data_IF_652108839876
#
_entry.id   IF_652108839876
#
_cell.length_a   1.000
_cell.length_b   1.000
_cell.length_c   1.000
_cell.angle_alpha   90.00
_cell.angle_beta   90.00
_cell.angle_gamma   90.00
#
_symmetry.space_group_name_H-M   'P 1'
#
loop_
_entity.id
_entity.type
_entity.pdbx_description
1 polymer ?
#
# COMPACT_ATOMS: atom_id res chain seq x y z
N UNK A 1 3.46 5.31 -9.52
CA UNK A 1 2.58 5.80 -8.04
C UNK A 1 3.07 3.68 -7.87
N UNK A 2 3.48 4.07 -6.52
CA UNK A 2 3.85 2.73 -5.56
C UNK A 2 2.90 2.13 -4.29
N UNK A 3 2.11 1.44 -4.56
CA UNK A 3 0.87 1.14 -4.06
C UNK A 3 1.62 0.41 -3.05
N UNK A 4 1.55 0.30 -1.64
CA UNK A 4 2.02 -0.44 -0.41
C UNK A 4 0.88 -0.88 -0.13
N UNK A 5 0.45 -2.24 -0.24
CA UNK A 5 -0.63 -3.36 0.08
C UNK A 5 -0.79 -3.54 1.57
N UNK A 6 -0.92 -3.20 2.01
CA UNK A 6 -1.22 -3.94 3.77
C UNK A 6 -2.40 -4.61 4.34
N UNK A 7 -2.40 -5.45 5.24
CA UNK A 7 -3.61 -6.06 6.24
C UNK A 7 -2.69 -6.03 7.37
N UNK A 8 -3.25 -5.49 8.25
CA UNK A 8 -2.98 -5.54 10.11
C UNK A 8 -1.71 -5.62 10.09
N UNK A 9 -0.89 -6.68 10.29
CA UNK A 9 0.61 -6.25 11.22
C UNK A 9 1.90 -6.01 9.82
N UNK A 10 0.85 -6.75 8.86
CA UNK A 10 2.01 -6.84 7.29
C UNK A 10 2.56 -5.16 6.84
N UNK A 11 1.49 -4.18 7.57
CA UNK A 11 2.13 -2.94 7.20
C UNK A 11 3.98 -2.34 7.36
N UNK A 12 4.06 -3.52 8.66
CA UNK A 12 5.84 -2.96 9.61
C UNK A 12 6.59 -3.31 8.50
N UNK A 13 7.10 -3.97 7.02
CA UNK A 13 7.52 -4.18 6.52
C UNK A 13 7.74 -2.29 5.47
N UNK A 14 6.71 -1.90 5.14
CA UNK A 14 6.64 -0.96 4.34
C UNK A 14 6.85 0.28 5.21
N UNK A 15 6.89 0.49 6.77
CA UNK A 15 7.24 1.25 7.55
C UNK A 15 8.11 1.97 7.54
N UNK A 16 9.99 1.01 6.86
CA UNK A 16 11.07 1.37 6.56
C UNK A 16 10.95 2.34 5.33
N UNK A 17 10.09 1.67 3.86
CA UNK A 17 10.29 2.11 3.02
C UNK A 17 9.92 3.89 2.94
N UNK A 18 8.32 4.19 3.86
CA UNK A 18 7.83 5.30 3.78
C UNK A 18 9.21 6.20 4.42
N UNK A 19 9.78 5.57 4.90
CA UNK A 19 10.82 6.38 5.89
C UNK A 19 12.18 6.70 4.94
N UNK A 20 12.60 6.33 3.90
CA UNK A 20 13.44 5.79 2.87
C UNK A 20 13.20 7.52 2.00
N UNK A 21 13.97 7.94 1.73
CA UNK A 21 13.84 8.90 0.70
C UNK A 21 13.92 9.08 -0.58
N UNK A 22 14.85 8.21 -1.09
CA UNK A 22 14.65 7.36 -2.26
C UNK A 22 13.64 6.83 -2.67
N UNK A 23 13.05 6.48 -1.78
CA UNK A 23 11.51 6.08 -2.38
C UNK A 23 10.59 7.14 -3.16
N UNK A 24 10.72 8.14 -2.06
CA UNK A 24 9.68 9.58 -2.90
C UNK A 24 10.92 10.11 -4.14
N UNK A 25 11.93 10.29 -4.24
CA UNK A 25 12.65 10.23 -5.38
C UNK A 25 12.56 9.65 -6.70
N UNK A 26 12.05 7.88 -6.48
CA UNK A 26 11.84 7.22 -7.90
C UNK A 26 10.15 7.01 -7.94
N UNK A 27 9.38 7.75 -7.14
CA UNK A 27 7.76 7.69 -7.04
C UNK A 27 7.27 8.92 -6.91
N UNK A 28 6.41 8.93 -8.27
CA UNK A 28 5.64 10.76 -8.13
C UNK A 28 4.52 10.56 -6.67
N UNK A 29 3.92 9.62 -6.76
CA UNK A 29 2.54 9.10 -5.57
C UNK A 29 3.03 7.73 -5.08
N UNK A 30 3.15 7.67 -3.71
CA UNK A 30 3.37 6.37 -2.68
C UNK A 30 2.33 6.18 -2.06
N UNK A 31 1.24 5.60 -2.39
CA UNK A 31 0.12 5.03 -1.54
C UNK A 31 0.38 4.05 -0.45
N UNK A 32 -0.23 4.25 0.80
CA UNK A 32 0.21 3.31 1.60
C UNK A 32 -1.10 2.99 1.73
N UNK A 33 -1.44 1.42 1.92
CA UNK A 33 -2.91 1.12 1.93
C UNK A 33 -2.82 0.33 3.25
N UNK A 34 -3.90 0.43 4.04
CA UNK A 34 -3.64 -0.28 5.44
C UNK A 34 -5.38 -0.98 5.42
N UNK A 35 -5.55 -1.82 6.04
CA UNK A 35 -6.76 -2.52 6.33
C UNK A 35 -6.92 -3.28 7.46
N UNK A 36 -7.55 -3.19 8.50
CA UNK A 36 -7.92 -4.16 9.20
C UNK A 36 -9.35 -4.18 9.92
N UNK A 37 -9.47 -5.22 10.87
CA UNK A 37 -10.63 -5.17 10.88
C UNK A 37 -11.31 -3.99 11.97
N UNK A 38 -10.69 -3.56 12.48
CA UNK A 38 -11.41 -2.26 13.62
C UNK A 38 -10.46 -0.94 13.55
N UNK A 39 -10.87 -0.10 13.97
CA UNK A 39 -10.24 1.41 13.78
C UNK A 39 -8.87 1.56 14.51
N UNK A 40 -9.37 0.69 15.77
CA UNK A 40 -8.16 1.05 16.69
C UNK A 40 -6.52 0.44 16.35
N UNK A 41 -6.59 -0.76 15.11
CA UNK A 41 -5.47 -1.40 14.45
C UNK A 41 -5.15 -0.62 13.91
N UNK A 42 -5.34 0.97 13.24
CA UNK A 42 -4.85 1.32 12.32
C UNK A 42 -4.32 2.63 12.83
N UNK A 43 -4.31 2.65 14.71
CA UNK A 43 -3.66 3.84 15.05
C UNK A 43 -1.62 3.43 14.69
N UNK A 44 -1.13 2.57 14.52
CA UNK A 44 0.33 2.27 14.15
C UNK A 44 0.74 2.79 12.90
N UNK A 45 0.29 3.01 11.38
CA UNK A 45 0.34 3.37 10.39
C UNK A 45 -0.46 4.96 10.75
N UNK A 46 -1.32 5.16 11.35
CA UNK A 46 -1.82 6.64 11.10
C UNK A 46 -0.92 7.72 12.17
N UNK A 47 -0.23 7.30 13.20
CA UNK A 47 0.90 7.46 14.12
C UNK A 47 2.68 7.88 12.99
N UNK A 48 2.48 6.58 12.54
CA UNK A 48 3.85 6.71 11.70
C UNK A 48 3.85 7.42 10.52
N UNK A 49 2.60 7.85 9.75
CA UNK A 49 2.65 8.93 8.68
C UNK A 49 2.48 10.08 9.46
N UNK A 50 1.66 10.53 10.44
CA UNK A 50 1.84 11.86 11.28
C UNK A 50 3.46 12.23 11.11
N UNK A 51 4.04 11.62 11.69
CA UNK A 51 5.67 11.67 12.12
C UNK A 51 6.61 11.62 11.11
N UNK A 52 6.38 11.41 9.92
CA UNK A 52 7.05 11.44 8.64
C UNK A 52 6.63 13.13 7.99
N UNK A 53 5.27 13.04 8.35
CA UNK A 53 4.92 14.56 7.67
C UNK A 53 4.85 15.66 8.48
N UNK A 54 5.81 15.64 9.54
CA UNK A 54 6.41 16.91 10.60
C UNK A 54 7.73 16.60 10.64
N UNK A 55 8.32 15.68 10.32
CA UNK A 55 9.82 15.48 10.65
C UNK A 55 10.51 16.53 9.77
N UNK A 56 11.35 17.36 9.80
CA UNK A 56 12.13 18.48 9.35
C UNK A 56 12.75 18.20 8.05
N UNK A 57 12.89 16.82 8.33
CA UNK A 57 13.99 16.38 7.28
C UNK A 57 13.38 15.42 5.90
N UNK A 58 12.21 14.20 6.29
CA UNK A 58 11.99 13.97 5.58
C UNK A 58 10.10 14.67 4.75
N UNK A 59 10.02 15.46 5.65
CA UNK A 59 8.82 16.50 4.68
C UNK A 59 8.90 16.72 4.17
N UNK A 60 10.28 17.23 3.68
CA UNK A 60 10.60 18.23 2.16
C UNK A 60 10.49 17.31 0.95
N UNK A 61 11.11 16.09 1.59
CA UNK A 61 11.01 14.84 0.21
C UNK A 61 9.79 13.96 0.05
N UNK A 62 8.91 13.56 1.27
CA UNK A 62 7.97 13.32 0.78
C UNK A 62 6.67 14.36 0.61
N UNK A 63 6.49 15.49 1.06
CA UNK A 63 5.70 16.41 0.01
C UNK A 63 4.13 16.22 0.31
N UNK A 64 3.13 16.12 -0.75
CA UNK A 64 2.15 15.69 -0.61
C UNK A 64 2.33 14.20 -1.46
N UNK A 65 3.67 13.64 -1.97
CA UNK A 65 3.53 12.24 -2.66
C UNK A 65 3.09 11.28 -1.58
N UNK A 66 3.23 11.04 -0.40
CA UNK A 66 2.36 9.92 0.93
C UNK A 66 1.09 10.08 1.06
N UNK A 67 0.50 9.22 0.27
CA UNK A 67 -0.91 9.19 0.25
C UNK A 67 -1.54 8.09 1.46
N UNK A 68 -2.02 7.87 2.75
CA UNK A 68 -2.85 7.32 3.61
C UNK A 68 -3.91 6.54 3.14
N UNK A 69 -4.18 5.43 2.39
CA UNK A 69 -5.81 4.89 2.07
C UNK A 69 -5.79 3.70 3.27
N UNK A 70 -6.86 4.19 4.46
CA UNK A 70 -7.46 3.42 4.98
C UNK A 70 -8.66 2.76 5.05
N UNK A 71 -8.51 1.84 5.24
CA UNK A 71 -10.59 0.46 5.85
C UNK A 71 -10.25 -0.10 6.88
N UNK A 72 -11.86 -0.49 7.21
CA UNK A 72 -11.86 -1.61 7.98
C UNK A 72 -12.93 -2.47 7.69
N UNK A 73 -12.74 -3.99 7.73
CA UNK A 73 -13.58 -4.56 7.71
C UNK A 73 -14.61 -5.02 8.43
N UNK A 74 -14.74 -4.84 9.79
CA UNK A 74 -15.77 -5.58 11.02
C UNK A 74 -16.31 -4.03 11.63
N UNK A 75 -15.63 -3.25 11.81
CA UNK A 75 -15.93 -1.60 12.34
C UNK A 75 -16.78 -0.61 11.17
N UNK A 76 -17.30 0.52 11.80
CA UNK A 76 -17.97 0.98 10.90
C UNK A 76 -16.91 2.24 10.71
N UNK A 77 -16.35 2.53 9.62
CA UNK A 77 -15.35 3.80 8.91
C UNK A 77 -15.40 4.20 7.86
N UNK A 78 -15.09 5.46 7.41
CA UNK A 78 -15.63 6.07 6.15
C UNK A 78 -15.23 4.97 5.05
N UNK A 79 -14.79 4.28 4.85
CA UNK A 79 -13.83 3.49 3.95
C UNK A 79 -14.15 2.32 4.47
N UNK A 80 -14.89 1.12 4.00
CA UNK A 80 -15.57 -0.73 5.03
C UNK A 80 -15.09 -1.49 3.43
N UNK A 81 -14.55 -1.95 3.96
CA UNK A 81 -14.32 -3.54 3.01
C UNK A 81 -13.26 -3.59 2.93
N UNK A 82 -12.28 -5.05 2.56
CA UNK A 82 -11.21 -5.79 2.61
C UNK A 82 -10.65 -4.81 0.74
N UNK A 83 -9.64 -4.64 1.24
CA UNK A 83 -8.70 -4.11 -0.12
C UNK A 83 -8.97 -4.66 -1.15
N UNK A 84 -8.99 -6.05 -1.15
CA UNK A 84 -9.41 -6.60 -2.91
C UNK A 84 -10.52 -6.28 -3.51
N UNK A 85 -11.65 -6.33 -2.48
CA UNK A 85 -12.80 -5.62 -2.90
C UNK A 85 -12.79 -3.91 -3.44
N UNK A 86 -12.05 -3.44 -2.73
CA UNK A 86 -11.78 -1.90 -2.78
C UNK A 86 -11.26 -1.35 -4.14
N UNK A 87 -10.29 -2.21 -4.49
CA UNK A 87 -9.12 -2.58 -5.84
C UNK A 87 -10.47 -3.02 -6.96
N UNK A 88 -11.23 -3.72 -7.33
CA UNK A 88 -11.72 -4.21 -7.56
C UNK A 88 -13.23 -3.54 -8.39
N UNK A 89 -13.58 -3.01 -7.17
CA UNK A 89 -14.71 -1.62 -7.45
C UNK A 89 -14.63 -0.10 -7.52
N UNK A 90 -12.95 -0.35 -7.68
CA UNK A 90 -12.68 0.75 -8.12
C UNK A 90 -12.04 2.20 -7.06
N UNK A 91 -13.18 1.55 -5.91
CA UNK A 91 -12.71 2.72 -4.67
C UNK A 91 -11.64 3.20 -4.38
N UNK A 92 -10.70 2.50 -4.22
CA UNK A 92 -9.60 2.98 -3.85
C UNK A 92 -8.68 3.82 -4.89
N UNK A 93 -8.97 3.63 -6.42
CA UNK A 93 -8.45 4.39 -6.94
C UNK A 93 -9.11 6.02 -7.04
N UNK A 94 -10.42 6.03 -6.81
CA UNK A 94 -11.55 6.95 -6.80
C UNK A 94 -10.70 8.32 -5.64
N UNK A 95 -10.81 7.19 -4.23
CA UNK A 95 -10.40 7.85 -3.24
C UNK A 95 -9.07 8.37 -3.25
N UNK A 96 -8.31 7.88 -4.16
CA UNK A 96 -6.63 8.58 -3.78
C UNK A 96 -6.45 9.86 -5.40
N UNK A 97 -7.52 9.73 -5.98
CA UNK A 97 -7.25 10.33 -7.07
C UNK A 97 -6.89 9.73 -8.39
N UNK A 98 -6.97 8.49 -8.77
CA UNK A 98 -6.13 8.49 -9.66
C UNK A 98 -7.24 7.26 -10.78
N UNK A 99 -6.50 7.10 -11.92
CA UNK A 99 -7.04 6.25 -12.82
C UNK A 99 -7.73 5.03 -12.34
N UNK A 100 -8.97 4.46 -12.39
CA UNK A 100 -9.20 2.92 -12.03
C UNK A 100 -8.00 1.67 -13.01
N UNK A 101 -7.58 1.13 -11.77
CA UNK A 101 -6.56 -0.10 -12.19
C UNK A 101 -4.99 0.32 -11.99
N UNK A 102 -4.43 -1.35 -11.76
CA UNK A 102 -2.76 -0.37 -11.66
C UNK A 102 -2.53 -0.41 -13.45
N UNK A 103 -1.63 0.31 -13.61
CA UNK A 103 -1.11 0.42 -14.76
C UNK A 103 0.33 -0.43 -14.86
N UNK A 104 0.56 -1.21 -15.66
CA UNK A 104 1.57 -2.32 -15.63
C UNK A 104 2.95 -1.31 -15.67
N UNK A 105 2.84 -0.13 -16.69
CA UNK A 105 4.00 1.02 -17.33
C UNK A 105 4.39 1.93 -16.15
N UNK A 106 3.42 2.31 -15.43
CA UNK A 106 3.51 3.09 -14.70
C UNK A 106 4.02 3.00 -13.20
N UNK A 107 2.62 1.55 -12.64
CA UNK A 107 3.04 1.52 -11.28
C UNK A 107 3.58 0.37 -10.89
N UNK A 108 4.05 0.09 -9.68
CA UNK A 108 4.19 -1.09 -8.97
C UNK A 108 3.84 -1.40 -7.83
N UNK A 109 3.58 -2.68 -7.44
CA UNK A 109 2.90 -2.79 -6.05
C UNK A 109 3.73 -3.91 -5.22
N UNK A 110 3.30 -3.62 -3.52
CA UNK A 110 4.04 -4.71 -2.56
C UNK A 110 3.22 -4.80 -1.95
N UNK A 111 2.91 -6.12 -1.95
CA UNK A 111 1.87 -7.00 -1.02
C UNK A 111 2.57 -7.52 0.35
N UNK A 112 1.96 -7.23 1.67
CA UNK A 112 2.16 -7.61 2.08
C UNK A 112 0.72 -7.91 3.71
N UNK A 113 0.69 -9.40 3.80
CA UNK A 113 -0.37 -9.35 4.91
C UNK A 113 -0.65 -11.07 4.82
N UNK A 114 -2.15 -11.32 5.19
CA UNK A 114 -2.16 -13.04 5.68
C UNK A 114 -1.88 -13.34 3.91
N UNK A 115 -1.93 -14.82 3.99
CA UNK A 115 -1.42 -15.96 3.01
C UNK A 115 -3.22 -15.34 1.73
N UNK A 116 -4.14 -15.15 2.41
CA UNK A 116 -5.50 -15.03 1.84
C UNK A 116 -4.97 -13.82 0.77
N UNK A 117 -5.32 -12.53 1.76
CA UNK A 117 -4.59 -11.53 0.96
C UNK A 117 -3.17 -11.12 -0.35
N UNK A 118 -2.50 -11.71 0.20
CA UNK A 118 -1.28 -12.28 -0.51
C UNK A 118 -1.50 -12.71 -2.14
N UNK A 119 -3.02 -13.92 -2.09
CA UNK A 119 -2.90 -14.35 -3.38
C UNK A 119 -4.16 -13.73 -4.37
N UNK A 120 -4.67 -13.07 -3.31
CA UNK A 120 -6.04 -12.34 -3.97
C UNK A 120 -5.17 -10.98 -4.51
N UNK A 121 -4.46 -10.25 -3.58
CA UNK A 121 -3.70 -9.12 -4.29
C UNK A 121 -2.84 -9.21 -5.57
N UNK A 122 -2.51 -10.46 -5.48
CA UNK A 122 -1.33 -10.86 -6.53
C UNK A 122 -2.30 -10.85 -7.97
N UNK A 123 -3.34 -11.78 -7.66
CA UNK A 123 -4.32 -11.96 -8.84
C UNK A 123 -4.60 -10.99 -9.53
N UNK A 124 -4.74 -9.59 -8.66
CA UNK A 124 -5.68 -8.67 -8.78
C UNK A 124 -4.40 -8.01 -9.79
N UNK A 125 -3.12 -8.10 -9.46
CA UNK A 125 -2.14 -7.54 -10.28
C UNK A 125 -1.55 -8.15 -11.40
N UNK A 126 -1.99 -9.37 -11.69
CA UNK A 126 -1.69 -10.07 -12.88
C UNK A 126 -2.90 -9.84 -13.63
N UNK A 127 -4.38 -9.95 -13.25
CA UNK A 127 -4.93 -9.30 -14.19
C UNK A 127 -5.00 -8.29 -14.55
N UNK A 128 -4.74 -7.36 -14.11
CA UNK A 128 -3.86 -6.37 -14.75
C UNK A 128 -2.71 -5.86 -15.55
N UNK A 129 -1.90 -7.26 -15.98
CA UNK A 129 -0.94 -7.15 -17.01
C UNK A 129 0.49 -7.30 -16.05
N UNK A 130 0.57 -7.09 -14.61
CA UNK A 130 1.90 -7.16 -14.06
C UNK A 130 2.50 -8.62 -13.82
N UNK A 131 3.33 -8.40 -13.93
CA UNK A 131 4.28 -9.82 -13.72
C UNK A 131 5.44 -9.54 -12.00
N UNK A 132 4.96 -10.79 -11.36
CA UNK A 132 5.60 -10.83 -10.36
C UNK A 132 7.68 -11.11 -10.60
N UNK A 133 7.96 -10.04 -9.33
CA UNK A 133 9.28 -9.84 -9.62
C UNK A 133 9.99 -10.54 -8.45
N UNK A 134 11.08 -10.82 -8.43
CA UNK A 134 11.82 -11.86 -6.89
C UNK A 134 13.00 -11.01 -7.16
N UNK A 135 13.73 -11.88 -5.94
CA UNK A 135 15.44 -11.20 -5.99
C UNK A 135 16.23 -11.44 -6.53
N UNK A 136 15.96 -12.24 -7.96
CA UNK A 136 16.74 -12.30 -9.51
C UNK A 136 16.27 -11.91 -10.44
N UNK A 137 15.40 -10.90 -10.49
CA UNK A 137 14.68 -10.89 -11.64
C UNK A 137 14.03 -9.26 -10.96
N UNK A 138 13.71 -7.95 -11.66
CA UNK A 138 12.91 -6.92 -11.53
C UNK A 138 11.00 -7.29 -12.16
N UNK A 139 9.97 -7.36 -11.04
CA UNK A 139 8.77 -6.79 -11.49
C UNK A 139 7.92 -6.03 -11.78
N UNK A 140 6.84 -5.94 -11.69
CA UNK A 140 5.66 -4.97 -11.70
C UNK A 140 5.23 -5.09 -10.32
N UNK A 141 5.42 -5.84 -9.68
CA UNK A 141 5.15 -6.21 -7.96
C UNK A 141 5.64 -7.58 -7.60
N UNK A 142 5.87 -7.17 -5.86
CA UNK A 142 6.21 -8.19 -5.39
C UNK A 142 5.50 -8.64 -3.59
N UNK A 143 5.63 -9.43 -3.33
CA UNK A 143 5.38 -9.71 -1.85
C UNK A 143 6.02 -9.74 -0.88
N UNK A 144 6.07 -9.12 -0.10
CA UNK A 144 6.80 -9.16 1.08
C UNK A 144 6.01 -9.89 2.43
N UNK A 145 6.79 -10.95 2.85
CA UNK A 145 6.17 -11.81 3.65
C UNK A 145 7.39 -11.16 4.93
N UNK A 146 5.94 -10.64 6.25
CA UNK A 146 6.32 -10.23 7.16
C UNK A 146 6.99 -11.19 8.03
N UNK A 147 6.32 -12.07 8.06
CA UNK A 147 6.66 -13.32 9.01
C UNK A 147 7.02 -14.43 7.78
N UNK A 148 8.23 -14.91 7.78
CA UNK A 148 8.68 -15.25 6.57
C UNK A 148 8.86 -17.01 7.70
N UNK A 149 8.60 -17.84 7.17
CA UNK A 149 8.54 -19.53 8.21
C UNK A 149 9.83 -19.94 7.53
#
# INVERSE_FOLDING_TARGET
TLYLLSTGTGIAPFASLIREPETFERFEKVVLCHTTREVSELQYGTDLVKEIKVDEMLSEVVGDKLVHFTSTTREDYPVKGRITHLIQDGTLFREIGESEGFDPETDRVMICGSMEMLKDCADLCEAAGMAEGSNNAPGDYVIEKAFAE
#
